data_IF_820582908830
#
_entry.id   IF_820582908830
#
_cell.length_a   1.000
_cell.length_b   1.000
_cell.length_c   1.000
_cell.angle_alpha   90.00
_cell.angle_beta   90.00
_cell.angle_gamma   90.00
#
_symmetry.space_group_name_H-M   'P 1'
#
loop_
_entity.id
_entity.type
_entity.pdbx_description
1 polymer ?
#
# COMPACT_ATOMS: atom_id res chain seq x y z
N UNK A 1 9.88 -0.51 19.15
CA UNK A 1 8.56 0.27 17.89
C UNK A 1 9.10 1.52 17.50
N UNK A 2 10.38 1.97 18.09
CA UNK A 2 10.35 3.26 16.66
C UNK A 2 10.78 2.41 15.27
N UNK A 3 12.06 1.51 15.95
CA UNK A 3 12.79 0.72 14.32
C UNK A 3 11.66 -0.08 13.91
N UNK A 4 10.67 -0.75 14.35
CA UNK A 4 9.50 -1.35 13.43
C UNK A 4 8.87 -0.22 12.34
N UNK A 5 8.58 0.70 12.37
CA UNK A 5 7.56 1.51 11.89
C UNK A 5 8.72 2.05 10.39
N UNK A 6 9.90 2.20 10.80
CA UNK A 6 10.70 2.72 9.64
C UNK A 6 10.98 1.35 8.71
N UNK A 7 11.17 0.44 9.32
CA UNK A 7 11.53 -1.32 8.87
C UNK A 7 9.91 -1.46 8.33
N UNK A 8 9.40 -1.32 8.33
CA UNK A 8 7.37 -1.28 7.83
C UNK A 8 7.50 -0.29 6.64
N UNK A 9 7.86 1.02 6.38
CA UNK A 9 8.36 1.31 5.85
C UNK A 9 9.16 1.09 4.46
N UNK A 10 10.17 0.92 4.78
CA UNK A 10 10.99 0.24 3.94
C UNK A 10 10.53 -0.92 2.92
N UNK A 11 10.07 -1.87 4.15
CA UNK A 11 8.95 -2.82 3.70
C UNK A 11 8.09 -2.57 2.34
N UNK A 12 7.21 -1.70 2.82
CA UNK A 12 6.28 -1.16 1.56
C UNK A 12 6.70 -0.70 0.64
N UNK A 13 7.66 0.32 0.18
CA UNK A 13 8.16 0.36 -0.85
C UNK A 13 9.28 -0.43 -1.32
N UNK A 14 9.57 -1.17 -0.64
CA UNK A 14 10.18 -2.52 -1.81
C UNK A 14 8.92 -3.23 -2.41
N UNK A 15 8.13 -3.19 -1.69
CA UNK A 15 6.85 -4.37 -1.84
C UNK A 15 6.42 -3.70 -3.01
N UNK A 16 5.98 -2.36 -3.19
CA UNK A 16 5.57 -1.10 -4.31
C UNK A 16 6.62 -1.59 -5.69
N UNK A 17 7.85 -1.56 -5.46
CA UNK A 17 8.98 -1.17 -6.36
C UNK A 17 9.09 -3.17 -7.11
N UNK A 18 9.12 -4.28 -6.58
CA UNK A 18 8.88 -5.42 -6.90
C UNK A 18 7.47 -5.70 -7.71
N UNK A 19 6.70 -5.32 -6.82
CA UNK A 19 5.50 -5.59 -7.51
C UNK A 19 4.76 -4.64 -8.61
N UNK A 20 5.38 -3.66 -8.31
CA UNK A 20 4.32 -2.54 -9.24
C UNK A 20 5.30 -1.79 -10.35
N UNK A 21 6.24 -2.18 -10.00
CA UNK A 21 7.88 -1.57 -11.16
C UNK A 21 8.17 -0.02 -10.63
N UNK A 22 7.50 0.70 -9.48
CA UNK A 22 7.56 1.59 -8.79
C UNK A 22 7.26 2.02 -7.70
N UNK A 23 8.59 2.63 -6.87
CA UNK A 23 8.24 3.04 -5.61
C UNK A 23 7.47 3.83 -5.21
N UNK A 24 7.00 4.44 -4.07
CA UNK A 24 6.30 5.72 -4.01
C UNK A 24 7.33 6.67 -3.59
N UNK A 25 7.21 8.00 -3.67
CA UNK A 25 7.92 8.84 -3.12
C UNK A 25 7.89 8.98 -1.39
N UNK A 26 6.69 9.36 -1.36
CA UNK A 26 6.38 9.25 -0.07
C UNK A 26 5.60 8.01 0.75
N UNK A 27 6.19 7.78 1.93
CA UNK A 27 5.54 6.54 2.36
C UNK A 27 5.56 6.92 4.22
N UNK A 28 4.49 7.46 4.72
CA UNK A 28 3.96 7.30 6.14
C UNK A 28 3.40 6.15 6.63
N UNK A 29 4.30 5.71 8.03
CA UNK A 29 3.85 4.42 8.81
C UNK A 29 3.22 4.78 9.83
N UNK A 30 1.97 4.97 10.36
CA UNK A 30 1.42 5.24 11.56
C UNK A 30 0.41 3.60 12.24
N UNK A 31 1.32 3.86 13.80
CA UNK A 31 0.42 3.02 14.57
C UNK A 31 -0.38 3.62 16.00
N UNK A 32 -1.78 2.84 15.64
CA UNK A 32 -2.46 3.30 17.21
C UNK A 32 -3.36 2.53 17.43
N UNK A 33 -2.57 1.70 18.55
CA UNK A 33 -3.01 1.00 19.22
C UNK A 33 -3.17 -0.41 18.41
N UNK A 34 -3.65 -1.09 18.33
CA UNK A 34 -4.39 -2.03 17.34
C UNK A 34 -4.26 -1.74 15.41
N UNK A 35 -4.50 -0.77 15.50
CA UNK A 35 -4.09 -0.17 13.93
C UNK A 35 -3.16 0.78 13.47
N UNK A 36 -2.55 -0.34 12.44
CA UNK A 36 -1.02 0.09 11.50
C UNK A 36 -1.70 0.41 10.05
N UNK A 37 -1.83 2.39 10.05
CA UNK A 37 -2.12 2.70 9.05
C UNK A 37 -0.66 3.19 8.02
N UNK A 38 -0.59 2.84 6.49
CA UNK A 38 0.19 3.29 5.87
C UNK A 38 -0.23 4.19 4.72
N UNK A 39 -0.05 5.23 4.47
CA UNK A 39 -0.57 6.08 3.09
C UNK A 39 1.07 6.38 2.56
N UNK A 40 0.77 6.06 1.42
CA UNK A 40 1.90 6.31 0.30
C UNK A 40 1.15 6.98 -1.01
N UNK A 41 2.13 7.73 -1.63
CA UNK A 41 1.84 8.83 -3.01
C UNK A 41 2.92 8.73 -3.50
N UNK A 42 2.12 9.16 -4.71
CA UNK A 42 3.06 8.80 -5.94
C UNK A 42 3.04 7.34 -6.84
N UNK A 43 1.60 6.71 -6.59
CA UNK A 43 2.00 5.35 -6.81
C UNK A 43 2.04 5.35 -7.74
N UNK A 44 1.97 5.65 -8.68
CA UNK A 44 1.53 5.61 -10.16
C UNK A 44 3.11 5.26 -11.56
N UNK A 45 2.92 4.39 -11.56
CA UNK A 45 4.34 4.07 -12.98
C UNK A 45 4.10 5.28 -14.12
N UNK A 46 5.15 6.09 -14.70
CA UNK A 46 5.08 6.60 -15.77
C UNK A 46 3.81 6.48 -16.84
N UNK A 47 3.46 5.08 -16.83
CA UNK A 47 2.96 4.99 -18.03
C UNK A 47 1.21 4.64 -17.90
N UNK A 48 0.97 4.55 -16.17
CA UNK A 48 -0.20 4.54 -15.41
C UNK A 48 -0.34 6.19 -15.60
N UNK A 49 0.53 6.86 -15.49
CA UNK A 49 0.11 8.18 -15.38
C UNK A 49 -0.71 8.88 -16.78
N UNK A 50 -0.17 8.59 -18.26
CA UNK A 50 -0.72 8.57 -19.11
C UNK A 50 -2.06 8.26 -19.12
N UNK A 51 -2.53 7.21 -18.67
CA UNK A 51 -3.95 6.55 -19.08
C UNK A 51 -4.61 7.68 -17.44
N UNK A 52 -4.20 7.81 -16.83
CA UNK A 52 -4.85 8.75 -15.87
C UNK A 52 -5.42 10.19 -16.68
N UNK A 53 -4.84 10.56 -17.38
CA UNK A 53 -5.16 11.75 -18.83
C UNK A 53 -6.83 11.26 -19.14
N UNK A 54 -7.24 10.25 -19.12
CA UNK A 54 -7.97 10.00 -20.10
C UNK A 54 -9.27 9.40 -18.90
N UNK A 55 -10.81 10.15 -19.02
CA UNK A 55 -11.64 9.11 -17.82
C UNK A 55 -11.68 7.55 -17.82
N UNK A 56 -11.56 6.80 -19.11
CA UNK A 56 -11.51 5.35 -18.98
C UNK A 56 -10.24 4.76 -18.49
N UNK A 57 -9.02 5.09 -18.53
CA UNK A 57 -8.16 5.07 -18.01
C UNK A 57 -7.93 5.21 -16.56
N UNK A 58 -8.87 6.20 -16.20
CA UNK A 58 -8.90 6.24 -14.51
C UNK A 58 -9.75 4.89 -13.74
N UNK A 59 -10.91 4.89 -14.89
CA UNK A 59 -11.77 3.44 -14.44
C UNK A 59 -10.98 2.34 -14.09
N UNK A 60 -9.92 2.35 -15.45
CA UNK A 60 -8.76 1.04 -16.08
C UNK A 60 -8.04 1.04 -14.61
N UNK A 61 -7.16 1.93 -14.19
CA UNK A 61 -6.04 1.91 -13.37
C UNK A 61 -6.79 1.63 -11.88
N UNK A 62 -7.87 2.43 -11.86
CA UNK A 62 -8.57 2.34 -10.55
C UNK A 62 -8.95 0.90 -10.28
N UNK A 63 -9.80 -0.14 -10.83
CA UNK A 63 -10.13 -1.45 -10.92
C UNK A 63 -9.19 -2.25 -11.13
N UNK A 64 -7.98 -1.95 -12.26
CA UNK A 64 -6.87 -3.03 -12.27
C UNK A 64 -6.09 -2.99 -10.77
N UNK A 65 -5.85 -1.77 -10.06
CA UNK A 65 -5.17 -1.95 -8.47
C UNK A 65 -5.71 -2.49 -7.52
N UNK A 66 -7.44 -1.91 -7.23
CA UNK A 66 -8.19 -2.97 -6.36
C UNK A 66 -8.35 -4.56 -6.47
N UNK A 67 -8.44 -5.15 -7.80
CA UNK A 67 -7.94 -6.86 -8.23
C UNK A 67 -6.59 -6.68 -7.67
N UNK A 68 -5.45 -6.25 -8.19
CA UNK A 68 -3.82 -6.66 -7.98
C UNK A 68 -3.96 -6.58 -6.36
N UNK A 69 -4.52 -5.78 -5.92
CA UNK A 69 -4.36 -5.72 -3.88
C UNK A 69 -4.76 -6.85 -3.61
N UNK A 70 -5.80 -7.73 -4.05
CA UNK A 70 -6.51 -9.50 -4.20
C UNK A 70 -5.23 -10.24 -3.87
N UNK A 71 -4.74 -10.20 -5.05
CA UNK A 71 -3.31 -11.17 -5.33
C UNK A 71 -2.52 -10.83 -4.63
N UNK A 72 -2.01 -9.56 -3.88
CA UNK A 72 -1.16 -9.17 -3.43
C UNK A 72 -0.95 -8.96 -1.75
N UNK A 73 -2.11 -9.30 -1.50
CA UNK A 73 -2.29 -9.72 -0.18
C UNK A 73 -1.17 -10.73 0.95
N UNK A 74 -1.50 -11.52 -0.11
CA UNK A 74 -1.05 -12.69 0.82
C UNK A 74 0.46 -12.82 0.60
N UNK A 75 1.08 -11.87 0.23
CA UNK A 75 2.54 -11.85 0.35
C UNK A 75 2.86 -10.85 1.25
N UNK A 76 2.14 -9.09 1.48
CA UNK A 76 2.29 -8.33 2.41
C UNK A 76 1.57 -8.61 3.44
N UNK A 77 1.12 -8.79 4.24
CA UNK A 77 -0.09 -8.78 5.31
C UNK A 77 1.11 -10.17 6.26
N UNK A 78 2.14 -11.38 6.10
CA UNK A 78 2.32 -11.60 6.57
C UNK A 78 4.07 -11.10 6.94
N UNK A 79 4.26 -10.22 6.12
CA UNK A 79 6.11 -9.10 6.25
C UNK A 79 5.13 -8.39 7.21
N UNK A 80 3.98 -7.60 7.21
CA UNK A 80 3.54 -6.62 8.04
C UNK A 80 3.51 -7.16 9.30
N UNK A 81 3.06 -8.51 9.09
CA UNK A 81 2.59 -9.46 10.87
C UNK A 81 4.44 -9.49 11.19
N UNK A 82 5.03 -10.00 10.47
CA UNK A 82 6.27 -10.27 10.88
C UNK A 82 7.29 -8.99 11.85
N UNK A 83 7.19 -7.78 10.84
CA UNK A 83 7.66 -6.65 10.93
C UNK A 83 6.91 -5.72 12.52
N UNK A 84 5.89 -6.10 12.91
CA UNK A 84 4.58 -5.78 13.75
C UNK A 84 5.00 -6.62 15.05
N UNK A 85 5.29 -7.70 14.57
CA UNK A 85 5.18 -8.66 15.36
C UNK A 85 4.21 -8.99 16.02
N UNK A 86 3.31 -8.90 15.54
CA UNK A 86 1.37 -9.00 15.87
C UNK A 86 0.86 -10.06 14.18
N UNK A 87 -0.44 -10.66 14.90
CA UNK A 87 -0.31 -10.83 13.60
C UNK A 87 -1.49 -10.07 13.00
N UNK A 88 -1.68 -10.31 11.66
CA UNK A 88 -3.08 -9.46 11.10
C UNK A 88 -3.70 -10.02 10.85
N UNK A 89 -5.40 -9.22 11.56
CA UNK A 89 -6.48 -10.05 11.98
C UNK A 89 -6.96 -9.73 10.15
N UNK A 90 -7.19 -8.36 10.13
CA UNK A 90 -7.70 -7.78 8.50
C UNK A 90 -6.84 -6.96 7.89
N UNK A 91 -7.06 -6.73 6.73
CA UNK A 91 -5.94 -5.28 6.36
C UNK A 91 -7.41 -4.96 4.97
N UNK A 92 -7.24 -3.43 5.17
CA UNK A 92 -7.91 -2.86 4.13
C UNK A 92 -7.32 -1.62 3.24
N UNK A 93 -7.86 -1.54 2.42
CA UNK A 93 -7.20 -0.74 0.85
C UNK A 93 -7.98 0.44 0.27
N UNK A 94 -7.64 1.56 -0.08
CA UNK A 94 -8.20 2.43 -0.61
C UNK A 94 -7.14 3.11 -1.19
N UNK A 95 -7.79 3.66 -2.67
CA UNK A 95 -6.55 4.54 -3.53
C UNK A 95 -8.02 5.42 -4.56
N UNK A 96 -7.18 6.46 -4.10
CA UNK A 96 -7.74 7.50 -4.80
C UNK A 96 -6.47 8.09 -6.08
N UNK A 97 -7.10 7.66 -7.36
CA UNK A 97 -6.56 7.42 -8.89
C UNK A 97 -6.00 9.20 -8.88
N UNK A 98 -7.17 10.28 -8.52
CA UNK A 98 -7.00 11.76 -8.54
C UNK A 98 -6.17 12.55 -7.89
N UNK A 99 -5.43 11.58 -6.93
CA UNK A 99 -4.31 12.54 -6.26
C UNK A 99 -3.10 11.81 -6.21
N UNK A 100 -3.30 10.18 -6.58
CA UNK A 100 -1.92 8.94 -6.34
C UNK A 100 -2.16 8.95 -5.54
N UNK A 101 -2.54 8.83 -4.10
CA UNK A 101 -2.61 8.53 -2.82
C UNK A 101 -3.41 6.78 -2.76
N UNK A 102 -2.42 5.92 -2.22
CA UNK A 102 -3.25 4.94 -2.14
C UNK A 102 -2.95 4.64 0.12
N UNK A 103 -3.84 3.94 0.82
CA UNK A 103 -4.20 3.74 1.95
C UNK A 103 -4.51 2.48 1.88
N UNK A 104 -3.47 2.04 3.08
CA UNK A 104 -3.70 0.32 3.60
C UNK A 104 -3.68 0.69 5.10
N UNK A 105 -5.21 0.32 5.87
CA UNK A 105 -5.22 -0.49 6.78
C UNK A 105 -4.98 -1.62 7.47
N UNK A 106 -3.86 -2.25 8.42
CA UNK A 106 -3.96 -3.24 9.41
C UNK A 106 -4.49 -3.05 10.49
N UNK A 107 -5.38 -4.13 10.84
CA UNK A 107 -5.95 -4.35 11.84
C UNK A 107 -5.06 -5.18 12.67
N UNK A 108 -4.02 -5.17 13.79
CA UNK A 108 -3.42 -6.57 14.37
C UNK A 108 -3.96 -6.91 15.77
N UNK A 109 -3.94 -7.96 15.73
CA UNK A 109 -4.42 -8.99 16.81
C UNK A 109 -2.97 -8.57 18.29
N UNK A 110 -3.81 -9.37 19.17
CA UNK A 110 -3.16 -9.04 20.17
C UNK A 110 -1.74 -9.65 20.80
#
# INVERSE_FOLDING_TARGET
MPHSLEAIETAVRRFHREQQGHAPSDCLVTMNGDLLVVVTRDVFTPTEQALLEQPEGRKLVSTARRELRSLTRDVIEPEIARLARRPVVRSYYDLDVRVGEQIEVYVLGR
#
